data_IF_610922629159
#
_entry.id   IF_610922629159
#
_cell.length_a   1.000
_cell.length_b   1.000
_cell.length_c   1.000
_cell.angle_alpha   90.00
_cell.angle_beta   90.00
_cell.angle_gamma   90.00
#
_symmetry.space_group_name_H-M   'P 1'
#
loop_
_entity.id
_entity.type
_entity.pdbx_description
1 polymer ?
#
# COMPACT_ATOMS: atom_id res chain seq x y z
N UNK A 1 3.71 -36.18 -32.91
CA UNK A 1 2.85 -35.94 -31.53
C UNK A 1 2.32 -34.70 -31.74
N UNK A 2 1.10 -35.10 -31.82
CA UNK A 2 0.29 -33.04 -31.84
C UNK A 2 -0.41 -33.07 -30.69
N UNK A 3 -0.13 -31.95 -29.42
CA UNK A 3 -0.59 -31.57 -28.62
C UNK A 3 -1.43 -30.47 -28.80
N UNK A 4 -2.65 -29.94 -28.28
CA UNK A 4 -3.30 -28.95 -28.08
C UNK A 4 -3.09 -27.55 -27.43
N UNK A 5 -3.53 -26.75 -27.88
CA UNK A 5 -3.45 -25.49 -26.88
C UNK A 5 -4.98 -25.62 -26.30
N UNK A 6 -4.39 -25.62 -24.87
CA UNK A 6 -5.50 -25.65 -23.83
C UNK A 6 -5.37 -25.83 -22.34
N UNK A 7 -5.33 -25.11 -21.78
CA UNK A 7 -5.50 -25.44 -19.76
C UNK A 7 -3.92 -24.83 -19.61
N UNK A 8 -3.76 -23.72 -19.44
CA UNK A 8 -2.50 -23.29 -17.90
C UNK A 8 -2.53 -21.77 -17.56
N UNK A 9 -3.88 -21.61 -16.85
CA UNK A 9 -4.06 -20.84 -15.84
C UNK A 9 -4.74 -21.53 -14.87
N UNK A 10 -3.73 -22.12 -13.88
CA UNK A 10 -4.35 -22.82 -12.09
C UNK A 10 -3.20 -22.96 -12.08
N UNK A 11 -1.77 -22.03 -10.78
CA UNK A 11 -1.51 -22.62 -9.78
C UNK A 11 -1.11 -21.72 -9.02
N UNK A 12 -2.40 -21.51 -7.82
CA UNK A 12 -1.75 -20.38 -6.45
C UNK A 12 -2.70 -21.67 -6.01
N UNK A 13 -2.70 -22.79 -5.36
CA UNK A 13 -3.71 -23.30 -3.93
C UNK A 13 -3.03 -24.46 -4.03
N UNK A 14 -2.39 -24.61 -3.20
CA UNK A 14 -1.21 -25.84 -2.61
C UNK A 14 -0.57 -25.58 -1.27
N UNK A 15 -1.76 -25.29 -0.07
CA UNK A 15 -1.41 -25.48 1.12
C UNK A 15 -2.48 -25.83 2.32
N UNK A 16 -3.47 -26.40 1.97
CA UNK A 16 -3.75 -26.78 3.90
C UNK A 16 -4.83 -27.86 3.40
N UNK A 17 -4.69 -29.33 4.42
CA UNK A 17 -5.88 -29.76 4.93
C UNK A 17 -6.49 -30.89 3.97
N UNK A 18 -6.05 -32.33 4.22
CA UNK A 18 -7.03 -33.21 4.31
C UNK A 18 -8.09 -33.40 5.30
N UNK A 19 -8.88 -33.45 5.02
CA UNK A 19 -9.61 -34.66 6.02
C UNK A 19 -11.30 -33.83 5.90
N UNK A 20 -11.89 -34.66 5.06
CA UNK A 20 -13.35 -34.93 5.20
C UNK A 20 -14.55 -34.44 6.42
N UNK A 21 -15.25 -33.47 5.20
CA UNK A 21 -16.87 -33.71 5.95
C UNK A 21 -17.82 -33.04 4.82
N UNK A 22 -18.56 -33.34 3.84
CA UNK A 22 -19.72 -32.59 3.70
C UNK A 22 -19.67 -31.74 3.10
N UNK A 23 -20.04 -31.37 2.18
CA UNK A 23 -20.61 -30.03 0.91
C UNK A 23 -21.48 -30.43 0.36
N UNK A 24 -22.93 -29.74 0.75
CA UNK A 24 -24.00 -29.56 0.29
C UNK A 24 -24.93 -28.38 -0.19
N UNK A 25 -23.77 -27.53 -0.73
CA UNK A 25 -24.69 -26.16 -1.67
C UNK A 25 -24.12 -25.68 -2.84
N UNK A 26 -24.59 -26.43 -3.18
CA UNK A 26 -24.72 -25.60 -5.22
C UNK A 26 -26.31 -25.39 -5.95
N UNK A 27 -27.24 -24.38 -6.12
CA UNK A 27 -28.18 -24.30 -7.30
C UNK A 27 -28.28 -23.13 -7.46
N UNK A 28 -28.32 -22.53 -8.95
CA UNK A 28 -27.81 -21.11 -9.24
C UNK A 28 -28.97 -20.70 -9.33
N UNK A 29 -28.44 -18.83 -8.81
CA UNK A 29 -29.05 -17.70 -9.76
C UNK A 29 -30.58 -17.98 -10.59
N UNK A 30 -31.78 -17.65 -9.86
CA UNK A 30 -32.98 -17.07 -10.52
C UNK A 30 -32.92 -15.78 -10.46
N UNK A 31 -33.08 -15.19 -11.84
CA UNK A 31 -33.48 -13.84 -12.17
C UNK A 31 -34.41 -13.20 -10.96
N UNK A 32 -34.51 -12.38 -10.70
CA UNK A 32 -35.58 -11.08 -10.10
C UNK A 32 -36.56 -10.78 -10.84
N UNK A 33 -37.48 -10.42 -11.42
CA UNK A 33 -38.42 -10.13 -11.56
C UNK A 33 -38.97 -8.60 -10.71
N UNK A 34 -39.90 -7.54 -11.80
CA UNK A 34 -39.49 -6.78 -11.15
C UNK A 34 -41.65 -6.10 -10.93
N UNK A 35 -42.17 -6.78 -10.33
CA UNK A 35 -43.21 -6.55 -9.76
C UNK A 35 -43.67 -6.30 -8.04
N UNK A 36 -43.73 -4.78 -7.48
CA UNK A 36 -45.10 -4.74 -6.66
C UNK A 36 -44.70 -3.24 -5.81
N UNK A 37 -45.80 -2.48 -6.73
CA UNK A 37 -45.77 -1.32 -6.18
C UNK A 37 -46.97 -1.42 -5.28
N UNK A 38 -47.61 -0.49 -3.93
CA UNK A 38 -48.16 -0.08 -3.35
C UNK A 38 -48.65 -1.48 -2.58
N UNK A 39 -48.73 -1.65 -1.28
CA UNK A 39 -49.58 -1.42 -0.54
C UNK A 39 -48.70 -1.03 1.36
N UNK A 40 -49.35 -0.02 1.91
CA UNK A 40 -50.33 0.22 2.76
C UNK A 40 -50.19 -0.19 4.00
N UNK A 41 -50.32 0.71 4.84
CA UNK A 41 -49.87 0.40 6.18
C UNK A 41 -51.24 -0.41 6.70
N UNK A 42 -51.04 -1.67 7.77
CA UNK A 42 -51.73 -2.81 8.04
C UNK A 42 -51.09 -3.60 9.33
N UNK A 43 -51.01 -2.66 10.51
CA UNK A 43 -51.23 -2.98 12.14
C UNK A 43 -51.89 -4.59 11.95
N UNK A 44 -50.40 -5.41 11.86
CA UNK A 44 -50.87 -7.05 12.77
C UNK A 44 -50.26 -6.85 14.01
N UNK A 45 -51.30 -6.82 14.66
CA UNK A 45 -51.26 -7.41 16.39
C UNK A 45 -51.44 -8.49 16.06
N UNK A 46 -50.48 -9.68 17.01
CA UNK A 46 -50.52 -10.98 17.36
C UNK A 46 -50.39 -11.01 18.80
N UNK A 47 -51.16 -11.32 19.56
CA UNK A 47 -51.50 -11.47 21.08
C UNK A 47 -51.75 -12.87 20.94
N UNK A 48 -50.90 -13.50 21.50
CA UNK A 48 -50.39 -14.86 21.83
C UNK A 48 -49.29 -14.96 23.36
N UNK A 49 -49.89 -14.74 24.25
CA UNK A 49 -49.48 -15.49 25.68
C UNK A 49 -48.31 -16.48 25.84
N UNK A 50 -47.45 -16.42 26.59
CA UNK A 50 -46.68 -16.69 26.95
C UNK A 50 -45.70 -16.31 27.91
N UNK A 51 -45.26 -16.37 28.84
CA UNK A 51 -44.04 -16.04 29.68
C UNK A 51 -43.35 -16.77 28.81
N UNK A 52 -41.82 -15.69 28.42
CA UNK A 52 -40.76 -16.16 28.32
C UNK A 52 -40.03 -14.66 28.10
N UNK A 53 -39.16 -14.88 29.24
CA UNK A 53 -38.00 -13.50 29.53
C UNK A 53 -36.83 -14.02 28.76
N UNK A 54 -37.10 -14.15 27.27
CA UNK A 54 -35.50 -14.10 26.95
C UNK A 54 -35.55 -13.13 25.83
N UNK A 55 -34.00 -12.19 26.22
CA UNK A 55 -33.67 -10.95 25.45
C UNK A 55 -34.47 -10.89 24.19
N UNK A 56 -35.38 -10.42 23.43
CA UNK A 56 -34.83 -10.08 22.27
C UNK A 56 -34.16 -9.15 22.37
N UNK A 57 -32.78 -8.99 22.05
CA UNK A 57 -32.03 -8.06 21.58
C UNK A 57 -32.56 -8.25 19.72
N UNK A 58 -33.47 -7.17 19.67
CA UNK A 58 -33.17 -6.72 18.62
C UNK A 58 -32.26 -6.38 17.69
N UNK A 59 -31.13 -6.90 17.01
CA UNK A 59 -30.26 -6.71 16.04
C UNK A 59 -31.05 -5.58 15.32
N UNK A 60 -30.56 -4.20 16.15
CA UNK A 60 -31.08 -2.96 15.52
C UNK A 60 -30.44 -3.14 13.56
N UNK A 61 -30.73 -4.17 12.61
CA UNK A 61 -30.23 -3.49 11.41
C UNK A 61 -30.07 -2.13 11.02
N UNK A 62 -30.73 -1.53 11.63
CA UNK A 62 -29.99 -0.24 11.19
C UNK A 62 -28.77 0.78 11.81
N UNK A 63 -28.49 -0.05 12.97
CA UNK A 63 -27.14 0.41 13.65
C UNK A 63 -26.13 -0.61 13.05
N UNK A 64 -25.81 -1.54 12.57
CA UNK A 64 -25.56 -2.24 11.49
C UNK A 64 -25.01 -1.54 10.20
N UNK A 65 -24.49 -0.31 10.64
CA UNK A 65 -24.12 0.42 9.65
C UNK A 65 -22.93 -0.56 8.33
N UNK A 66 -23.32 -0.60 7.36
CA UNK A 66 -22.04 -1.81 6.22
C UNK A 66 -21.57 -0.22 6.13
N UNK A 67 -20.35 -0.76 6.79
CA UNK A 67 -19.29 0.27 7.21
C UNK A 67 -18.82 -0.05 5.85
N UNK A 68 -18.74 0.83 4.60
CA UNK A 68 -18.48 0.91 3.04
C UNK A 68 -16.81 0.26 3.05
N UNK A 69 -16.66 -0.67 2.49
CA UNK A 69 -15.57 -1.70 2.20
C UNK A 69 -14.21 -0.69 1.79
N UNK A 70 -14.21 0.50 0.96
CA UNK A 70 -13.47 1.30 0.39
C UNK A 70 -14.37 2.23 0.37
N UNK A 71 -13.09 3.37 1.06
CA UNK A 71 -13.67 5.11 1.51
C UNK A 71 -14.00 5.54 -0.01
N UNK A 72 -14.88 6.56 0.05
CA UNK A 72 -14.77 7.30 -1.32
C UNK A 72 -13.61 8.15 -1.31
N UNK A 73 -13.17 8.65 -2.14
CA UNK A 73 -11.94 9.30 -2.82
C UNK A 73 -11.33 10.41 -1.78
N UNK A 74 -12.71 11.47 -0.96
CA UNK A 74 -12.20 12.35 -0.20
C UNK A 74 -12.07 12.15 1.06
N UNK A 75 -12.52 10.59 1.40
CA UNK A 75 -12.69 10.53 3.05
C UNK A 75 -11.12 9.84 2.31
N UNK A 76 -10.86 8.88 1.78
CA UNK A 76 -9.52 8.28 1.41
C UNK A 76 -8.38 9.39 1.99
N UNK A 77 -8.77 10.41 0.70
CA UNK A 77 -7.70 11.76 1.16
C UNK A 77 -7.42 12.46 2.15
N UNK A 78 -8.45 12.15 3.15
CA UNK A 78 -8.46 12.95 4.29
C UNK A 78 -7.78 12.05 5.47
N UNK A 79 -7.93 10.70 5.24
CA UNK A 79 -7.30 9.55 5.87
C UNK A 79 -5.58 9.66 5.73
N UNK A 80 -5.19 9.81 4.22
CA UNK A 80 -3.99 9.66 4.05
C UNK A 80 -2.90 10.94 4.67
N UNK A 81 -3.54 11.97 4.87
CA UNK A 81 -3.43 13.12 5.39
C UNK A 81 -3.65 12.82 6.81
N UNK A 82 -4.28 12.65 7.39
CA UNK A 82 -4.20 11.73 8.86
C UNK A 82 -3.12 11.10 9.43
N UNK A 83 -3.25 10.54 8.04
CA UNK A 83 -1.89 8.78 8.60
C UNK A 83 -0.20 10.04 8.60
N UNK A 84 -0.52 10.87 7.96
CA UNK A 84 0.67 11.67 7.31
C UNK A 84 1.38 12.65 9.08
N UNK A 85 0.22 13.16 9.46
CA UNK A 85 0.66 13.62 10.79
C UNK A 85 0.58 12.71 12.29
N UNK A 86 -0.01 11.69 11.82
CA UNK A 86 0.01 10.21 12.90
C UNK A 86 1.81 9.90 12.77
N UNK A 87 2.29 10.00 11.84
CA UNK A 87 3.49 9.51 11.77
C UNK A 87 4.92 10.42 11.76
N UNK A 88 4.06 11.96 11.47
CA UNK A 88 5.54 12.76 11.72
C UNK A 88 5.76 13.38 12.92
N UNK A 89 4.45 13.16 13.71
CA UNK A 89 4.03 13.30 15.20
C UNK A 89 4.84 12.50 16.51
N UNK A 90 5.02 11.57 15.94
CA UNK A 90 6.04 10.05 16.79
C UNK A 90 7.04 10.77 17.08
N UNK A 91 7.71 10.54 17.92
CA UNK A 91 8.97 10.43 18.30
C UNK A 91 10.23 9.93 17.35
N UNK A 92 10.96 10.90 17.32
CA UNK A 92 12.50 10.06 16.46
C UNK A 92 12.61 8.73 16.29
N UNK A 93 12.83 8.52 17.56
CA UNK A 93 13.32 6.64 17.82
C UNK A 93 12.22 5.65 17.13
N UNK A 94 10.78 5.90 17.47
CA UNK A 94 9.44 5.78 16.56
C UNK A 94 10.01 5.06 15.55
N UNK A 95 10.04 6.35 14.92
CA UNK A 95 9.66 6.26 13.71
C UNK A 95 10.94 6.13 12.72
N UNK A 96 12.52 6.05 13.60
CA UNK A 96 13.84 5.41 13.03
C UNK A 96 13.35 4.03 13.07
N UNK A 97 13.15 3.50 14.03
CA UNK A 97 12.50 1.82 14.59
C UNK A 97 11.62 1.42 13.08
N UNK A 98 10.27 1.94 13.78
CA UNK A 98 9.13 1.42 11.96
C UNK A 98 10.09 2.22 10.57
N UNK A 99 10.66 2.66 10.57
CA UNK A 99 11.92 2.78 8.87
C UNK A 99 12.82 1.62 9.18
N UNK A 100 13.67 1.60 10.21
CA UNK A 100 14.52 -0.18 10.02
C UNK A 100 13.10 -1.53 9.21
N UNK A 101 12.02 -1.00 10.28
CA UNK A 101 11.82 -2.72 9.69
C UNK A 101 10.83 -2.37 8.15
N UNK A 102 10.75 -1.09 8.23
CA UNK A 102 10.07 -0.54 6.78
C UNK A 102 11.28 -1.08 5.60
N UNK A 103 12.33 -0.83 6.33
CA UNK A 103 13.24 -0.68 4.76
C UNK A 103 13.77 -2.69 4.77
N UNK A 104 13.83 -3.22 6.22
CA UNK A 104 14.10 -4.66 6.00
C UNK A 104 12.70 -5.69 5.18
N UNK A 105 11.76 -5.27 5.36
CA UNK A 105 10.45 -5.78 4.34
C UNK A 105 10.63 -5.28 2.79
N UNK A 106 10.86 -4.09 2.52
CA UNK A 106 11.39 -3.96 1.40
C UNK A 106 12.61 -5.22 1.08
N UNK A 107 13.40 -5.39 1.53
CA UNK A 107 14.26 -6.25 1.45
C UNK A 107 14.04 -7.43 1.38
N UNK A 108 12.97 -8.19 1.84
CA UNK A 108 12.43 -9.02 2.53
C UNK A 108 11.87 -9.91 0.67
N UNK A 109 10.92 -8.90 0.55
CA UNK A 109 10.29 -8.60 -1.01
C UNK A 109 10.79 -8.84 -2.50
N UNK A 110 11.94 -7.53 -1.88
CA UNK A 110 13.16 -7.56 -3.03
C UNK A 110 13.47 -9.29 -3.12
N UNK A 111 14.15 -9.47 -2.15
CA UNK A 111 15.02 -10.92 -1.80
C UNK A 111 14.40 -12.19 -2.40
N UNK A 112 12.74 -12.05 -2.09
CA UNK A 112 11.93 -13.08 -2.66
C UNK A 112 11.92 -12.84 -3.92
N UNK A 113 11.68 -11.44 -4.99
CA UNK A 113 11.50 -11.76 -6.27
C UNK A 113 12.85 -11.60 -7.30
N UNK A 114 13.80 -11.45 -6.55
CA UNK A 114 15.48 -11.85 -7.19
C UNK A 114 15.49 -13.48 -7.21
N UNK A 115 15.42 -13.64 -6.01
CA UNK A 115 15.70 -15.94 -5.80
C UNK A 115 14.66 -16.48 -6.90
N UNK A 116 13.34 -15.89 -6.70
CA UNK A 116 13.25 -16.72 -7.94
C UNK A 116 12.92 -16.43 -9.51
N UNK A 117 13.24 -15.22 -9.50
CA UNK A 117 13.58 -14.52 -11.08
C UNK A 117 14.52 -14.91 -11.67
N UNK A 118 15.54 -14.93 -10.84
CA UNK A 118 17.37 -15.31 -10.97
C UNK A 118 17.32 -16.92 -11.15
N UNK A 119 16.63 -17.33 -10.49
CA UNK A 119 16.72 -19.10 -10.86
C UNK A 119 16.23 -19.32 -11.92
N UNK A 120 15.09 -18.45 -12.81
CA UNK A 120 14.63 -18.69 -13.70
C UNK A 120 15.80 -18.88 -15.34
N UNK A 121 16.49 -19.15 -15.19
CA UNK A 121 17.52 -19.48 -16.16
C UNK A 121 17.17 -19.86 -17.67
N UNK A 122 16.00 -21.35 -17.57
CA UNK A 122 15.16 -22.10 -18.61
C UNK A 122 14.60 -21.48 -19.12
N UNK A 123 14.01 -19.96 -18.56
CA UNK A 123 12.70 -19.99 -19.23
C UNK A 123 13.26 -18.51 -19.89
N UNK A 124 13.95 -17.89 -19.24
CA UNK A 124 14.57 -16.01 -19.32
C UNK A 124 14.95 -16.13 -21.06
N UNK A 125 15.23 -16.90 -21.77
CA UNK A 125 15.92 -17.26 -23.05
C UNK A 125 14.55 -16.62 -24.36
N UNK A 126 13.67 -17.83 -23.55
CA UNK A 126 12.73 -17.95 -24.58
C UNK A 126 10.98 -16.75 -24.41
N UNK A 127 11.30 -16.68 -22.60
CA UNK A 127 10.32 -16.12 -22.39
C UNK A 127 10.81 -14.80 -21.27
N UNK A 128 11.39 -13.75 -21.52
CA UNK A 128 11.91 -13.03 -21.01
C UNK A 128 10.48 -12.27 -20.26
N UNK A 129 9.57 -12.16 -21.05
CA UNK A 129 8.25 -11.08 -20.80
C UNK A 129 7.87 -11.99 -18.97
N UNK A 130 7.98 -12.98 -19.15
CA UNK A 130 7.35 -14.31 -17.98
C UNK A 130 8.33 -14.05 -16.92
N UNK A 131 9.55 -14.32 -16.82
CA UNK A 131 10.56 -13.87 -15.73
C UNK A 131 10.37 -12.43 -15.02
N UNK A 132 10.32 -11.54 -16.22
CA UNK A 132 9.47 -10.36 -15.65
C UNK A 132 8.44 -10.20 -14.67
N UNK A 133 7.48 -10.52 -15.59
CA UNK A 133 5.83 -10.66 -14.93
C UNK A 133 6.23 -11.10 -13.20
N UNK A 134 6.75 -12.29 -13.16
CA UNK A 134 6.97 -13.10 -12.06
C UNK A 134 7.86 -11.93 -10.78
N UNK A 135 8.92 -11.86 -11.37
CA UNK A 135 9.65 -10.67 -10.37
C UNK A 135 8.23 -9.50 -9.95
N UNK A 136 7.98 -9.06 -11.33
CA UNK A 136 6.79 -7.76 -10.82
C UNK A 136 5.99 -8.32 -9.83
N UNK A 137 5.05 -9.21 -10.17
CA UNK A 137 3.88 -10.08 -9.53
C UNK A 137 4.56 -10.34 -7.57
N UNK A 138 5.89 -10.60 -7.51
CA UNK A 138 5.86 -10.96 -6.48
C UNK A 138 6.68 -9.78 -5.10
N UNK A 139 7.17 -8.39 -6.19
CA UNK A 139 7.43 -7.77 -5.73
C UNK A 139 6.43 -6.61 -4.44
N UNK A 140 5.57 -6.98 -4.96
CA UNK A 140 4.38 -6.12 -3.36
C UNK A 140 4.26 -6.40 -2.43
N UNK A 141 4.57 -7.65 -2.15
CA UNK A 141 4.89 -8.46 -0.82
C UNK A 141 4.90 -7.53 0.47
N UNK A 142 6.03 -6.65 -0.27
CA UNK A 142 7.00 -5.32 0.59
C UNK A 142 5.99 -4.77 1.16
N UNK A 143 5.23 -4.03 0.33
CA UNK A 143 4.41 -2.49 0.55
C UNK A 143 3.29 -3.20 1.59
N UNK A 144 2.41 -4.27 1.41
CA UNK A 144 1.84 -5.11 2.13
C UNK A 144 2.25 -5.42 3.51
N UNK A 145 3.43 -6.01 3.75
CA UNK A 145 3.74 -6.15 5.02
C UNK A 145 3.52 -5.14 5.43
N UNK A 146 4.42 -3.60 4.94
CA UNK A 146 4.36 -2.46 5.74
C UNK A 146 2.86 -1.85 5.96
N UNK A 147 2.24 -1.84 5.02
CA UNK A 147 0.45 -1.20 5.66
C UNK A 147 -0.12 -2.39 6.63
N UNK A 148 0.72 -3.38 6.86
CA UNK A 148 -0.27 -4.21 8.24
C UNK A 148 0.41 -3.89 9.03
N UNK A 149 2.26 -4.10 8.95
CA UNK A 149 2.50 -3.76 10.44
C UNK A 149 2.71 -2.14 11.25
N UNK A 150 2.48 -1.14 10.18
CA UNK A 150 2.58 0.39 10.49
C UNK A 150 4.24 0.56 10.58
N UNK A 151 5.25 -0.02 8.99
CA UNK A 151 6.09 0.53 9.49
C UNK A 151 5.71 2.03 8.64
N UNK A 152 7.34 2.87 8.41
CA UNK A 152 7.44 3.73 7.93
C UNK A 152 8.62 3.35 6.83
N UNK A 153 8.14 3.93 5.61
CA UNK A 153 8.62 4.19 4.45
C UNK A 153 8.80 5.90 3.72
N UNK A 154 10.10 5.96 3.46
CA UNK A 154 10.34 7.34 2.94
C UNK A 154 9.54 7.89 1.54
N UNK A 155 9.37 6.70 0.79
CA UNK A 155 8.46 6.89 -0.37
C UNK A 155 7.07 7.45 -0.20
N UNK A 156 6.42 6.24 1.09
CA UNK A 156 4.72 6.76 1.43
C UNK A 156 4.79 7.90 1.92
N UNK A 157 5.66 8.65 3.02
CA UNK A 157 5.56 9.54 4.01
C UNK A 157 5.79 10.60 3.05
N UNK A 158 6.82 10.65 2.08
CA UNK A 158 6.93 12.01 0.97
C UNK A 158 5.62 12.42 0.31
N UNK A 159 4.59 11.15 0.37
CA UNK A 159 3.76 11.71 -0.13
C UNK A 159 2.43 12.16 1.30
N UNK A 160 2.40 10.93 1.97
CA UNK A 160 1.43 11.23 3.14
C UNK A 160 2.00 12.38 3.88
N UNK A 161 2.69 12.54 4.74
CA UNK A 161 3.49 13.66 5.56
C UNK A 161 3.16 15.11 4.70
N UNK A 162 3.69 15.33 3.29
CA UNK A 162 3.43 16.07 2.33
C UNK A 162 2.22 16.93 2.43
N UNK A 163 0.79 15.93 2.17
CA UNK A 163 -0.64 16.05 1.84
C UNK A 163 -0.87 16.65 3.39
N UNK A 164 -0.18 16.61 4.61
CA UNK A 164 -0.72 16.87 6.12
C UNK A 164 -0.05 18.11 6.38
N UNK A 165 0.99 18.41 5.53
CA UNK A 165 1.43 19.40 5.35
C UNK A 165 0.26 20.61 4.63
N UNK A 166 0.20 20.32 3.16
CA UNK A 166 -0.65 21.03 2.82
C UNK A 166 -1.46 21.22 3.03
N UNK A 167 -2.49 20.35 4.09
CA UNK A 167 -3.96 20.78 4.99
C UNK A 167 -3.36 21.21 6.21
N UNK A 168 -2.28 22.07 6.29
CA UNK A 168 -1.70 22.42 7.43
C UNK A 168 -1.59 21.92 8.98
N UNK A 169 -1.81 20.56 8.76
CA UNK A 169 -1.84 19.65 9.79
C UNK A 169 -0.12 19.70 10.57
N UNK A 170 0.39 19.87 9.48
CA UNK A 170 1.87 19.76 10.12
C UNK A 170 3.10 20.89 9.81
N UNK A 171 3.64 20.96 10.49
CA UNK A 171 4.94 22.01 10.07
C UNK A 171 5.66 21.78 9.20
N UNK A 172 7.16 22.74 8.52
CA UNK A 172 7.91 22.14 7.85
C UNK A 172 9.32 21.47 8.71
N UNK A 173 8.75 21.79 9.86
CA UNK A 173 10.34 21.12 10.86
C UNK A 173 9.87 19.67 11.10
N UNK A 174 8.22 19.24 11.55
CA UNK A 174 7.97 18.06 11.18
C UNK A 174 7.84 17.24 10.07
N UNK A 175 7.81 17.91 8.74
CA UNK A 175 8.06 17.24 7.10
C UNK A 175 9.39 16.52 7.02
N UNK A 176 10.30 17.67 7.51
CA UNK A 176 11.93 17.66 7.50
C UNK A 176 12.71 16.40 8.47
N UNK A 177 12.02 16.56 9.33
CA UNK A 177 11.77 15.48 10.36
C UNK A 177 11.45 13.94 10.25
N UNK A 178 10.42 13.87 9.55
CA UNK A 178 10.05 12.40 9.26
C UNK A 178 10.46 12.16 8.11
N UNK A 179 10.71 13.06 7.00
CA UNK A 179 11.68 11.98 5.62
C UNK A 179 13.15 12.08 5.62
N UNK A 180 13.49 12.59 6.80
CA UNK A 180 15.06 12.57 7.10
C UNK A 180 15.50 11.48 7.83
N UNK A 181 14.46 11.59 9.25
CA UNK A 181 14.60 10.10 10.14
C UNK A 181 14.21 8.90 9.57
N UNK A 182 13.01 8.71 8.59
CA UNK A 182 12.86 7.49 7.73
C UNK A 182 13.27 7.01 6.66
N UNK A 183 14.47 8.09 5.73
CA UNK A 183 15.12 7.68 5.16
C UNK A 183 16.30 7.32 5.67
N UNK A 184 16.93 7.72 6.53
CA UNK A 184 18.29 7.06 7.28
C UNK A 184 17.59 5.92 8.20
N UNK A 185 16.26 5.47 8.27
CA UNK A 185 15.99 4.43 9.10
C UNK A 185 15.94 2.83 8.01
N UNK A 186 15.37 3.74 6.60
CA UNK A 186 15.24 2.97 5.89
C UNK A 186 16.77 2.04 5.05
N UNK A 187 17.87 2.98 4.93
CA UNK A 187 18.83 3.22 4.68
C UNK A 187 19.59 1.46 5.70
N UNK A 188 19.37 2.01 7.12
CA UNK A 188 19.75 1.08 8.09
C UNK A 188 19.10 -0.31 7.79
N UNK A 189 17.92 0.08 7.96
CA UNK A 189 16.93 -1.38 7.89
C UNK A 189 17.68 -2.15 6.35
N UNK A 190 17.26 -1.28 5.18
CA UNK A 190 18.00 -2.09 4.31
C UNK A 190 18.80 -2.83 4.03
N UNK A 191 20.19 -2.08 4.29
CA UNK A 191 21.37 -2.49 4.61
C UNK A 191 22.00 -3.71 5.61
N UNK A 192 21.07 -3.48 6.52
CA UNK A 192 21.00 -4.35 7.78
C UNK A 192 20.45 -6.15 7.18
N UNK A 193 19.41 -6.05 6.47
CA UNK A 193 18.70 -7.28 5.66
C UNK A 193 20.05 -7.56 4.66
N UNK A 194 20.35 -6.84 4.24
CA UNK A 194 21.11 -6.84 2.56
C UNK A 194 22.50 -8.16 3.20
N UNK A 195 23.09 -7.63 4.71
CA UNK A 195 24.63 -8.32 4.91
C UNK A 195 23.84 -9.33 5.90
N UNK A 196 22.27 -9.58 6.26
CA UNK A 196 21.92 -10.47 6.94
C UNK A 196 21.84 -12.29 5.73
N UNK A 197 21.00 -11.25 4.71
CA UNK A 197 20.35 -12.38 3.54
C UNK A 197 22.10 -12.85 3.05
N UNK A 198 23.27 -11.67 2.80
CA UNK A 198 24.91 -12.44 2.65
C UNK A 198 25.20 -13.52 3.32
N UNK A 199 25.06 -13.08 4.61
CA UNK A 199 25.81 -13.95 5.61
C UNK A 199 24.99 -15.20 5.83
N UNK A 200 24.04 -15.61 5.79
CA UNK A 200 23.13 -17.07 5.46
C UNK A 200 23.29 -17.32 3.90
N UNK A 201 23.78 -16.60 3.47
CA UNK A 201 24.13 -17.64 1.84
C UNK A 201 23.14 -17.38 0.99
N UNK A 202 21.97 -16.64 1.06
CA UNK A 202 21.12 -16.21 0.50
C UNK A 202 20.92 -15.78 -1.21
N UNK A 203 22.47 -14.66 -1.28
CA UNK A 203 22.73 -14.17 -2.19
C UNK A 203 23.72 -15.19 -3.30
N UNK A 204 23.29 -15.92 -3.43
CA UNK A 204 23.57 -17.38 -4.56
C UNK A 204 23.38 -17.88 -5.48
N UNK A 205 24.35 -18.09 -6.80
CA UNK A 205 23.68 -19.10 -8.07
C UNK A 205 23.35 -17.68 -8.39
N UNK A 206 21.93 -17.88 -9.28
CA UNK A 206 20.28 -17.09 -10.25
C UNK A 206 20.47 -15.85 -9.47
N UNK A 207 20.32 -15.70 -8.13
CA UNK A 207 19.79 -14.52 -7.70
C UNK A 207 21.33 -13.49 -7.37
N UNK A 208 22.30 -13.88 -6.99
CA UNK A 208 23.79 -13.28 -7.05
C UNK A 208 23.89 -12.51 -8.63
N UNK A 209 23.39 -13.21 -9.94
CA UNK A 209 23.91 -12.86 -11.09
C UNK A 209 22.64 -11.63 -11.36
N UNK A 210 21.11 -12.08 -10.41
CA UNK A 210 20.22 -10.89 -11.10
C UNK A 210 20.50 -9.92 -10.56
N UNK A 211 21.01 -10.07 -9.16
CA UNK A 211 21.60 -8.57 -8.84
C UNK A 211 22.32 -8.03 -9.23
N UNK A 212 23.71 -8.78 -9.41
CA UNK A 212 25.06 -8.13 -10.13
C UNK A 212 24.34 -7.02 -11.43
N UNK A 213 23.77 -7.99 -12.36
CA UNK A 213 23.42 -7.41 -13.61
C UNK A 213 22.03 -5.82 -13.61
N UNK A 214 21.24 -5.89 -12.62
CA UNK A 214 20.38 -5.32 -12.26
C UNK A 214 21.18 -4.09 -11.36
N UNK A 215 21.88 -4.00 -10.86
CA UNK A 215 23.24 -2.92 -9.86
C UNK A 215 23.56 -2.57 -11.48
N UNK A 216 24.16 -2.39 -12.15
CA UNK A 216 25.05 -2.08 -13.26
C UNK A 216 23.98 -1.53 -14.29
N UNK A 217 22.70 -2.35 -14.83
CA UNK A 217 21.73 -1.36 -15.72
C UNK A 217 21.40 -0.45 -14.14
N UNK A 218 20.78 -0.01 -13.84
CA UNK A 218 20.35 0.90 -12.63
C UNK A 218 21.30 2.05 -12.40
N UNK A 219 22.87 2.01 -12.30
CA UNK A 219 23.70 2.83 -12.16
C UNK A 219 24.29 3.10 -13.92
N UNK A 220 23.75 2.60 -15.09
CA UNK A 220 24.35 2.98 -16.27
C UNK A 220 23.58 4.39 -17.02
N UNK A 221 22.01 4.35 -16.44
CA UNK A 221 21.45 5.78 -16.90
C UNK A 221 22.04 7.04 -16.19
N UNK A 222 21.92 8.32 -17.23
CA UNK A 222 22.05 9.60 -16.97
C UNK A 222 21.47 9.99 -15.52
N UNK A 223 21.89 11.18 -14.98
CA UNK A 223 21.20 11.86 -13.98
C UNK A 223 19.57 12.17 -13.88
N UNK A 224 19.00 12.72 -15.26
CA UNK A 224 17.45 13.48 -15.61
C UNK A 224 17.12 11.80 -15.59
N UNK A 225 17.22 10.67 -16.72
CA UNK A 225 16.26 10.13 -17.03
C UNK A 225 16.28 8.70 -15.65
N UNK A 226 17.48 8.80 -14.87
CA UNK A 226 17.06 8.09 -13.59
C UNK A 226 16.19 8.91 -12.77
N UNK A 227 16.15 10.17 -12.23
CA UNK A 227 15.48 11.05 -11.65
C UNK A 227 13.76 10.75 -12.24
N UNK A 228 13.75 10.79 -13.18
CA UNK A 228 12.17 10.68 -14.34
C UNK A 228 11.49 9.31 -14.16
N UNK A 229 12.53 8.61 -13.85
CA UNK A 229 11.81 6.82 -13.38
C UNK A 229 11.43 7.03 -12.03
N UNK A 230 12.17 7.45 -11.26
CA UNK A 230 12.25 7.63 -9.64
C UNK A 230 10.63 8.69 -9.36
N UNK A 231 10.54 10.07 -10.48
CA UNK A 231 8.93 10.48 -10.18
C UNK A 231 7.69 9.60 -10.91
N UNK A 232 8.08 8.95 -11.94
CA UNK A 232 6.74 7.78 -12.21
C UNK A 232 6.91 6.67 -11.40
N UNK A 233 8.07 6.15 -11.17
CA UNK A 233 7.91 5.33 -9.61
C UNK A 233 6.73 5.23 -8.69
N UNK A 234 7.68 6.97 -7.99
CA UNK A 234 7.14 6.89 -6.88
C UNK A 234 5.74 7.65 -6.52
N UNK A 235 5.17 7.75 -8.09
CA UNK A 235 3.44 8.38 -8.40
C UNK A 235 2.52 7.03 -7.94
N UNK A 236 3.10 5.93 -8.50
CA UNK A 236 2.64 4.19 -8.40
C UNK A 236 2.89 4.18 -7.22
N UNK A 237 3.39 4.19 -6.42
CA UNK A 237 4.07 4.22 -4.73
C UNK A 237 2.92 4.54 -4.03
N UNK A 238 2.97 6.18 -4.54
CA UNK A 238 1.95 6.98 -3.30
C UNK A 238 0.84 6.77 -3.37
N UNK A 239 0.56 5.93 -4.73
CA UNK A 239 -1.06 5.96 -5.43
C UNK A 239 -1.56 4.10 -4.86
N UNK A 240 -0.41 3.43 -4.36
CA UNK A 240 -0.98 1.96 -3.66
C UNK A 240 -0.82 2.64 -1.86
N UNK A 241 0.09 3.23 -1.52
CA UNK A 241 -0.62 3.51 -0.12
C UNK A 241 -1.82 4.14 -0.04
N UNK A 242 -2.58 5.27 -0.80
CA UNK A 242 -3.38 6.14 -1.00
C UNK A 242 -4.90 5.02 -0.90
N UNK A 243 -4.42 4.01 -2.19
CA UNK A 243 -5.47 3.00 -2.04
C UNK A 243 -5.53 1.63 -1.33
N UNK A 244 -4.49 1.29 -0.41
CA UNK A 244 -4.92 0.54 0.97
C UNK A 244 -5.36 1.47 1.95
N UNK A 245 -4.70 2.61 2.18
CA UNK A 245 -5.16 3.49 2.98
C UNK A 245 -7.11 3.84 2.69
N UNK A 246 -7.52 3.41 1.70
CA UNK A 246 -8.77 3.69 1.34
C UNK A 246 -9.57 2.25 1.76
N UNK A 247 -8.93 1.34 1.30
CA UNK A 247 -10.10 0.57 1.70
C UNK A 247 -9.59 -0.51 3.50
N UNK A 248 -10.42 -1.10 3.99
CA UNK A 248 -10.92 -1.38 5.47
C UNK A 248 -10.55 -3.19 5.63
N UNK A 249 -10.44 -3.58 4.80
CA UNK A 249 -10.18 -5.29 4.65
C UNK A 249 -8.30 -5.63 4.16
N UNK A 250 -8.28 -6.81 4.58
CA UNK A 250 -7.01 -7.33 4.03
C UNK A 250 -6.95 -7.37 2.75
N UNK A 251 -7.90 -7.86 2.22
CA UNK A 251 -8.12 -8.42 0.52
C UNK A 251 -7.54 -7.13 -0.62
N UNK A 252 -8.30 -5.71 -0.05
CA UNK A 252 -8.70 -4.55 -0.28
C UNK A 252 -7.57 -3.94 -0.55
N UNK A 253 -6.64 -4.14 0.58
CA UNK A 253 -5.18 -3.73 0.58
C UNK A 253 -4.41 -4.13 0.16
N UNK A 254 -4.29 -5.47 -0.12
CA UNK A 254 -3.74 -6.60 -1.37
C UNK A 254 -3.82 -6.23 -3.19
N UNK A 255 -5.05 -6.08 -2.71
CA UNK A 255 -4.92 -5.51 -4.53
C UNK A 255 -4.77 -3.79 -4.51
N UNK A 256 -5.16 -2.97 -4.14
CA UNK A 256 -4.63 -1.68 -3.82
C UNK A 256 -3.23 -1.72 -3.62
N UNK A 257 -2.10 -2.43 -2.80
CA UNK A 257 -0.73 -2.19 -3.33
C UNK A 257 -0.35 -3.35 -4.31
N UNK A 258 -1.00 -4.35 -5.23
CA UNK A 258 -0.44 -5.10 -5.75
C UNK A 258 -0.23 -4.52 -7.71
N UNK A 259 -1.16 -3.95 -7.99
CA UNK A 259 -1.04 -3.62 -9.24
C UNK A 259 -0.18 -2.20 -9.49
N UNK A 260 -0.38 -1.46 -8.73
CA UNK A 260 0.44 -0.35 -8.77
C UNK A 260 2.13 -0.73 -8.84
N UNK A 261 2.01 -0.81 -7.42
CA UNK A 261 3.64 -1.65 -7.53
C UNK A 261 4.43 -2.65 -8.45
N UNK A 262 2.74 -3.55 -8.84
CA UNK A 262 3.91 -4.30 -9.78
C UNK A 262 3.68 -3.91 -11.37
N UNK A 263 2.58 -2.76 -11.59
CA UNK A 263 3.36 -1.64 -12.80
C UNK A 263 4.69 -1.00 -12.90
N UNK A 264 5.14 -0.73 -11.62
CA UNK A 264 6.37 0.41 -11.40
C UNK A 264 7.64 -0.70 -11.99
N UNK A 265 7.46 -2.11 -11.13
CA UNK A 265 8.76 -2.82 -11.48
C UNK A 265 8.37 -3.63 -12.65
N UNK A 266 6.71 -4.29 -13.09
CA UNK A 266 7.23 -4.53 -14.61
C UNK A 266 7.96 -3.75 -15.94
N UNK A 267 7.69 -2.13 -15.84
CA UNK A 267 8.10 -1.06 -16.57
C UNK A 267 9.62 -0.57 -16.28
N UNK A 268 10.17 -1.15 -15.15
CA UNK A 268 11.52 -0.95 -15.06
C UNK A 268 12.02 0.28 -13.92
N UNK A 269 11.25 1.16 -13.58
CA UNK A 269 10.95 2.16 -13.23
C UNK A 269 11.94 2.19 -11.77
N UNK A 270 12.17 3.48 -10.99
CA UNK A 270 13.50 3.29 -10.24
C UNK A 270 12.57 3.76 -8.69
N UNK A 271 13.18 2.44 -7.73
CA UNK A 271 12.56 2.77 -6.37
C UNK A 271 13.90 3.58 -5.33
N UNK A 272 13.70 4.69 -4.48
CA UNK A 272 14.73 5.02 -3.90
C UNK A 272 15.00 3.59 -2.65
N UNK A 273 14.01 3.13 -1.63
CA UNK A 273 13.91 1.79 -1.22
C UNK A 273 15.00 0.09 -1.86
N UNK A 274 14.26 0.24 -2.70
CA UNK A 274 14.31 -1.43 -3.40
C UNK A 274 15.68 -0.85 -3.56
N UNK A 275 16.30 0.07 -4.28
CA UNK A 275 17.65 0.42 -4.59
C UNK A 275 18.28 0.41 -3.80
N UNK A 276 17.93 0.94 -2.37
CA UNK A 276 18.87 0.80 -0.81
C UNK A 276 18.93 -0.79 -0.58
N UNK A 277 18.68 -1.69 -0.93
CA UNK A 277 18.68 -3.42 -0.47
C UNK A 277 19.54 -3.53 -2.06
N UNK A 278 19.09 -3.57 -2.89
CA UNK A 278 19.57 -4.40 -4.23
C UNK A 278 21.50 -3.73 -4.55
N UNK A 279 21.52 -2.27 -4.51
CA UNK A 279 22.56 -1.91 -4.78
C UNK A 279 23.61 -1.93 -3.21
N UNK A 280 23.35 -2.65 -2.25
CA UNK A 280 24.18 -3.40 -1.29
C UNK A 280 24.62 -4.73 -1.24
N UNK A 281 23.36 -5.17 -1.59
CA UNK A 281 23.45 -6.94 -2.32
C UNK A 281 24.94 -6.85 -2.86
N UNK A 282 24.69 -6.06 -4.41
CA UNK A 282 25.73 -6.12 -5.36
C UNK A 282 27.36 -5.81 -4.96
N UNK A 283 27.03 -4.76 -3.83
CA UNK A 283 28.10 -4.62 -3.58
C UNK A 283 29.08 -5.40 -2.71
N UNK A 284 28.13 -5.95 -1.93
CA UNK A 284 28.41 -7.46 -1.00
C UNK A 284 29.22 -8.25 -2.03
N UNK A 285 28.25 -9.01 -2.80
CA UNK A 285 29.03 -9.53 -3.88
C UNK A 285 30.29 -9.45 -4.90
N UNK A 286 30.79 -8.16 -4.72
CA UNK A 286 31.52 -7.36 -5.90
C UNK A 286 31.36 -7.63 -7.02
N UNK A 287 32.47 -7.76 -8.01
CA UNK A 287 32.60 -8.06 -9.32
C UNK A 287 31.49 -7.24 -10.40
N UNK A 288 31.04 -5.95 -10.12
CA UNK A 288 30.52 -5.32 -10.95
C UNK A 288 30.76 -3.94 -11.10
N UNK A 289 31.78 -3.98 -10.83
CA UNK A 289 32.70 -2.23 -10.60
C UNK A 289 32.72 -1.31 -10.27
N UNK A 290 31.00 -1.50 -9.76
CA UNK A 290 30.78 -0.22 -9.40
C UNK A 290 31.21 0.18 -7.95
N UNK A 291 31.50 1.36 -7.53
CA UNK A 291 31.78 1.74 -6.61
C UNK A 291 30.75 2.54 -5.22
N UNK A 292 30.39 2.67 -4.33
CA UNK A 292 29.99 3.72 -3.76
C UNK A 292 29.36 5.39 -3.97
N UNK A 293 30.30 5.48 -4.38
CA UNK A 293 30.15 7.46 -5.35
C UNK A 293 29.49 6.67 -6.44
N UNK A 294 29.26 5.74 -7.14
CA UNK A 294 28.84 5.42 -8.34
C UNK A 294 27.08 4.87 -7.95
N UNK A 295 27.04 4.42 -7.46
CA UNK A 295 25.84 3.75 -6.51
C UNK A 295 24.79 5.35 -6.14
N UNK A 296 25.85 5.97 -5.43
CA UNK A 296 25.20 7.33 -4.50
C UNK A 296 24.89 8.19 -5.97
N UNK A 297 25.62 8.24 -6.67
CA UNK A 297 25.88 9.98 -7.65
C UNK A 297 24.73 9.43 -8.67
N UNK A 298 24.96 8.30 -9.44
CA UNK A 298 24.73 8.07 -10.17
C UNK A 298 22.80 7.22 -10.10
N UNK A 299 22.61 6.72 -8.90
CA UNK A 299 21.30 6.34 -8.80
C UNK A 299 20.54 7.13 -7.71
N UNK A 300 21.31 6.63 -6.27
CA UNK A 300 20.29 6.77 -4.90
C UNK A 300 19.88 8.04 -4.68
N UNK A 301 20.71 9.39 -5.42
CA UNK A 301 20.50 10.79 -5.19
C UNK A 301 19.40 10.84 -6.55
N UNK A 302 19.65 10.79 -8.08
CA UNK A 302 18.17 11.24 -8.43
C UNK A 302 17.18 10.69 -8.07
N UNK A 303 17.13 8.94 -7.73
CA UNK A 303 15.99 8.56 -7.60
C UNK A 303 15.01 8.78 -6.06
N UNK A 304 16.21 9.16 -5.21
CA UNK A 304 15.40 9.85 -3.81
C UNK A 304 14.64 11.53 -4.19
N UNK A 305 15.57 12.32 -5.20
CA UNK A 305 14.88 13.22 -5.58
C UNK A 305 13.72 13.04 -6.29
N UNK A 306 13.73 12.03 -7.18
CA UNK A 306 12.69 11.91 -8.56
C UNK A 306 11.21 11.57 -7.46
N UNK A 307 11.38 10.41 -6.16
CA UNK A 307 10.33 9.94 -5.49
C UNK A 307 9.74 11.13 -4.54
N UNK A 308 10.79 12.05 -4.50
CA UNK A 308 10.33 13.17 -2.78
C UNK A 308 9.42 13.72 -3.80
N UNK A 309 9.90 14.17 -5.15
CA UNK A 309 8.85 14.86 -6.12
C UNK A 309 7.38 15.12 -6.65
N UNK A 310 7.45 13.34 -7.15
CA UNK A 310 6.18 12.62 -6.88
C UNK A 310 5.51 12.87 -5.68
N UNK A 311 5.81 12.28 -4.74
CA UNK A 311 5.01 12.34 -3.47
C UNK A 311 4.98 13.82 -2.71
N UNK A 312 5.57 14.55 -3.28
CA UNK A 312 4.91 15.76 -3.11
C UNK A 312 4.52 16.88 -3.58
N UNK A 313 4.53 16.62 -4.80
CA UNK A 313 3.58 17.49 -5.95
C UNK A 313 2.88 16.71 -6.60
N UNK A 314 2.75 15.56 -7.57
CA UNK A 314 1.87 14.38 -8.15
C UNK A 314 0.90 14.35 -7.82
N UNK A 315 1.61 13.47 -5.89
CA UNK A 315 0.23 13.43 -5.40
C UNK A 315 -0.24 14.07 -4.37
N UNK A 316 0.33 14.59 -3.44
CA UNK A 316 0.18 15.14 -2.54
C UNK A 316 -0.77 16.87 -3.01
N UNK A 317 0.12 17.42 -3.49
CA UNK A 317 -0.24 18.10 -3.82
C UNK A 317 -1.43 18.33 -4.81
N UNK A 318 -1.55 18.01 -5.98
CA UNK A 318 -2.59 17.14 -7.01
C UNK A 318 -3.95 16.92 -5.76
N UNK A 319 -3.90 16.06 -4.48
CA UNK A 319 -4.80 15.85 -4.30
C UNK A 319 -5.33 16.41 -3.39
N UNK A 320 -4.76 17.52 -2.64
CA UNK A 320 -5.13 19.02 -2.05
C UNK A 320 -6.18 19.82 -2.59
N UNK A 321 -5.39 19.83 -4.14
CA UNK A 321 -5.78 20.68 -5.23
C UNK A 321 -7.57 20.27 -4.86
N UNK A 322 -7.16 18.84 -5.53
CA UNK A 322 -8.66 18.02 -5.94
C UNK A 322 -9.92 18.02 -4.84
N UNK A 323 -9.42 18.30 -3.56
CA UNK A 323 -10.09 17.54 -2.57
C UNK A 323 -9.66 19.01 -0.65
N UNK A 324 -8.81 19.16 -0.91
CA UNK A 324 -8.08 19.94 0.28
C UNK A 324 -7.81 21.38 -0.03
N UNK A 325 -6.73 21.92 0.92
CA UNK A 325 -7.07 23.15 1.39
C UNK A 325 -6.09 24.33 -0.05
N UNK A 326 -5.54 23.65 -0.88
CA UNK A 326 -4.77 24.28 -2.02
C UNK A 326 -6.49 24.69 -3.18
N UNK A 327 -7.05 23.77 -3.50
CA UNK A 327 -8.32 24.09 -4.47
C UNK A 327 -9.16 24.75 -3.83
N UNK A 328 -9.02 25.91 -3.04
CA UNK A 328 -9.37 27.05 -2.37
C UNK A 328 -10.88 27.14 -2.33
N UNK A 329 -12.17 26.29 -2.42
CA UNK A 329 -13.35 26.28 -2.42
C UNK A 329 -13.86 25.08 -1.12
N UNK A 330 -12.58 25.03 -0.90
CA UNK A 330 -13.11 23.71 0.36
C UNK A 330 -12.25 23.97 1.72
N UNK A 331 -11.58 25.28 1.81
CA UNK A 331 -11.20 25.56 2.96
C UNK A 331 -12.31 26.16 3.76
N UNK A 332 -13.63 26.59 4.14
CA UNK A 332 -14.30 26.45 4.66
C UNK A 332 -15.07 24.97 5.51
N UNK A 333 -15.88 24.61 4.43
CA UNK A 333 -16.35 23.02 4.10
C UNK A 333 -15.19 21.90 4.66
N UNK A 334 -14.07 22.02 4.49
CA UNK A 334 -12.72 20.98 5.26
C UNK A 334 -13.03 21.21 6.67
N UNK A 335 -12.52 22.83 7.08
CA UNK A 335 -12.59 23.03 8.50
C UNK A 335 -13.50 22.69 9.24
N UNK A 336 -15.27 22.76 8.79
CA UNK A 336 -16.27 22.32 9.07
C UNK A 336 -16.11 20.86 9.63
N UNK A 337 -15.88 20.09 8.55
CA UNK A 337 -15.92 18.85 8.14
C UNK A 337 -14.96 18.75 9.36
N UNK A 338 -13.64 18.93 9.10
CA UNK A 338 -12.44 18.54 10.30
C UNK A 338 -12.97 18.39 11.74
N UNK A 339 -13.48 19.59 12.08
CA UNK A 339 -13.91 20.04 13.98
C UNK A 339 -15.48 18.90 14.00
N UNK A 340 -16.43 18.77 12.99
CA UNK A 340 -17.13 17.82 12.75
C UNK A 340 -16.47 16.36 13.53
N UNK A 341 -15.48 15.82 12.24
CA UNK A 341 -15.10 14.78 12.86
C UNK A 341 -14.28 14.90 13.51
N UNK A 342 -13.65 15.57 14.57
CA UNK A 342 -12.56 15.86 15.35
C UNK A 342 -14.04 15.80 16.81
N UNK A 343 -15.20 16.26 16.82
CA UNK A 343 -16.29 16.31 17.48
C UNK A 343 -16.72 15.05 17.94
N UNK A 344 -17.01 14.28 16.49
CA UNK A 344 -17.59 12.97 16.32
C UNK A 344 -16.94 11.79 16.98
N UNK A 345 -14.88 12.25 16.93
CA UNK A 345 -14.22 10.89 17.34
C UNK A 345 -14.37 11.52 18.83
N UNK A 346 -14.60 12.45 19.27
CA UNK A 346 -14.70 12.77 21.33
C UNK A 346 -15.81 12.54 21.65
N UNK A 347 -16.97 12.45 20.88
CA UNK A 347 -17.85 11.90 21.57
C UNK A 347 -18.11 10.34 21.56
N UNK A 348 -17.64 9.72 20.84
CA UNK A 348 -17.15 8.13 20.80
C UNK A 348 -16.53 8.00 22.03
N UNK A 349 -15.63 8.41 22.09
CA UNK A 349 -14.50 8.45 23.49
C UNK A 349 -15.35 8.61 25.20
N UNK A 350 -16.34 9.50 24.86
CA UNK A 350 -16.74 9.54 26.16
C UNK A 350 -18.16 8.88 26.01
N UNK A 351 -18.74 7.91 25.17
CA UNK A 351 -19.37 6.61 24.95
C UNK A 351 -21.04 7.32 24.38
N UNK A 352 -21.31 8.84 24.16
CA UNK A 352 -22.35 9.51 23.69
C UNK A 352 -22.65 9.20 22.59
N UNK A 353 -21.89 8.99 21.27
CA UNK A 353 -21.89 8.31 20.19
C UNK A 353 -23.47 8.08 19.72
N UNK A 354 -24.56 8.46 20.06
CA UNK A 354 -25.77 7.51 19.83
C UNK A 354 -27.21 8.55 19.58
N UNK A 355 -27.04 8.88 18.66
CA UNK A 355 -28.09 9.77 18.36
C UNK A 355 -28.27 10.10 16.76
N UNK A 356 -28.72 9.42 16.08
CA UNK A 356 -29.28 9.89 14.70
C UNK A 356 -29.75 11.37 14.51
N UNK A 357 -29.57 11.71 14.00
CA UNK A 357 -29.54 12.63 12.86
C UNK A 357 -29.25 12.93 11.33
N UNK A 358 -30.32 12.92 10.15
CA UNK A 358 -30.20 12.52 9.77
C UNK A 358 -29.64 13.65 8.72
N UNK A 359 -28.33 13.31 8.08
CA UNK A 359 -27.05 14.08 7.20
C UNK A 359 -28.00 14.73 5.74
N UNK A 360 -28.54 15.99 6.67
CA UNK A 360 -29.34 16.72 5.13
C UNK A 360 -28.45 16.65 4.29
N UNK A 361 -29.27 15.87 2.82
CA UNK A 361 -28.36 16.46 1.59
C UNK A 361 -28.49 17.51 0.73
N UNK A 362 -27.00 18.05 0.83
CA UNK A 362 -26.93 19.28 0.45
C UNK A 362 -26.43 19.16 -1.13
N UNK A 363 -27.16 19.29 -2.64
CA UNK A 363 -27.12 19.88 -3.50
C UNK A 363 -25.97 20.14 -3.87
#
# INVERSE_FOLDING_TARGET
MKFSAGSMLMVVAAATAGSTTAYSFIQPMRTVPSTIRNAGSSTLKMISTGDDRSERQSLDISKTTYAALVKAPKDAYIAFAEKGKSNANMHWAKIFHQSILGGAYVGFGGLLALSVAGNMSGVVFSNPGIVKFTFAALFPVNLLLIVMTGGQLFTGNSATCTAAKWEGMLGYGGLAKNLSVSLLGNIVGCALFAMTANYVGLLSGGTANLIKSTAIAKCAGGFMPTMVKGILCNWMVSLAVFMAGASNDLCGKLVGCWFPISTFVGIGLEHSIANLFILPCALLLGGTGLGLGDIVFKNLVPVVLGNFIAGAFVVAASYSYQFGQLGKKSRERYRTYLKQRQAEKALDKIGIGGSNQPVASLD
#
